data_IF_289249073034
#
_entry.id   IF_289249073034
#
_cell.length_a   1.000
_cell.length_b   1.000
_cell.length_c   1.000
_cell.angle_alpha   90.00
_cell.angle_beta   90.00
_cell.angle_gamma   90.00
#
_symmetry.space_group_name_H-M   'P 1'
#
loop_
_entity.id
_entity.type
_entity.pdbx_description
1 polymer ?
#
# COMPACT_ATOMS: atom_id res chain seq x y z
N UNK A 1 53.37 107.45 36.62
CA UNK A 1 53.03 107.64 35.16
C UNK A 1 52.20 106.32 35.30
N UNK A 2 50.95 105.38 34.83
CA UNK A 2 50.64 104.55 34.49
C UNK A 2 51.10 103.75 33.32
N UNK A 3 51.37 102.16 33.43
CA UNK A 3 51.70 101.43 32.62
C UNK A 3 50.16 100.29 32.50
N UNK A 4 50.32 99.99 31.19
CA UNK A 4 49.49 99.69 30.85
C UNK A 4 48.81 97.98 31.05
N UNK A 5 47.46 97.56 31.07
CA UNK A 5 46.69 96.95 31.50
C UNK A 5 47.21 96.08 29.83
N UNK A 6 47.27 94.42 29.58
CA UNK A 6 47.30 93.80 28.41
C UNK A 6 46.14 92.77 28.82
N UNK A 7 45.11 92.17 28.25
CA UNK A 7 44.53 90.94 28.64
C UNK A 7 44.96 89.85 28.41
N UNK A 8 44.92 88.38 29.15
CA UNK A 8 45.11 87.40 28.65
C UNK A 8 44.11 86.81 27.51
N UNK A 9 44.34 86.25 26.60
CA UNK A 9 44.02 85.13 25.99
C UNK A 9 43.91 83.99 26.13
N UNK A 10 43.00 83.17 26.44
CA UNK A 10 42.53 81.83 27.21
C UNK A 10 42.32 80.96 25.45
N UNK A 11 43.73 80.41 25.29
CA UNK A 11 43.58 79.16 24.65
C UNK A 11 43.37 77.68 24.96
N UNK A 12 42.15 77.27 24.88
CA UNK A 12 41.66 76.00 25.51
C UNK A 12 42.33 74.91 24.64
N UNK A 13 42.93 74.21 25.31
CA UNK A 13 43.83 73.00 25.28
C UNK A 13 42.85 71.62 24.79
N UNK A 14 42.34 71.40 24.00
CA UNK A 14 41.68 70.09 24.00
C UNK A 14 42.66 69.21 23.86
N UNK A 15 42.62 68.46 24.63
CA UNK A 15 43.06 66.86 25.01
C UNK A 15 42.68 66.01 24.36
N UNK A 16 43.22 65.59 23.26
CA UNK A 16 42.92 64.27 22.32
C UNK A 16 43.76 62.57 22.83
N UNK A 17 42.46 62.40 23.79
CA UNK A 17 42.92 60.96 24.10
C UNK A 17 42.48 59.84 22.46
N UNK A 18 44.11 59.85 22.70
CA UNK A 18 44.15 58.66 22.03
C UNK A 18 43.86 57.39 22.38
N UNK A 19 42.72 56.75 21.81
CA UNK A 19 41.91 55.62 21.87
C UNK A 19 43.07 54.34 21.06
N UNK A 20 43.75 53.52 22.04
CA UNK A 20 44.66 52.14 21.08
C UNK A 20 43.90 51.33 20.35
N UNK A 21 43.44 51.79 19.35
CA UNK A 21 42.89 50.83 18.05
C UNK A 21 42.91 49.34 18.35
N UNK A 22 42.05 48.77 18.52
CA UNK A 22 41.52 46.71 18.47
C UNK A 22 42.83 46.62 17.83
N UNK A 23 44.08 45.58 18.84
CA UNK A 23 44.95 44.88 18.21
C UNK A 23 44.42 44.06 17.44
N UNK A 24 44.75 43.63 16.33
CA UNK A 24 44.43 42.71 14.99
C UNK A 24 44.71 41.24 16.03
N UNK A 25 43.94 40.39 15.55
CA UNK A 25 43.80 39.13 16.74
C UNK A 25 45.10 38.57 15.92
N UNK A 26 45.90 37.85 16.72
CA UNK A 26 47.05 37.19 16.40
C UNK A 26 47.09 35.84 15.20
N UNK A 27 47.16 35.91 14.23
CA UNK A 27 46.79 34.72 13.48
C UNK A 27 47.38 33.32 14.02
N UNK A 28 46.80 33.14 14.35
CA UNK A 28 47.30 31.04 14.93
C UNK A 28 48.01 30.58 13.79
N UNK A 29 49.29 30.76 13.71
CA UNK A 29 50.33 29.66 12.72
C UNK A 29 49.72 28.27 12.71
N UNK A 30 49.17 28.13 13.58
CA UNK A 30 48.78 26.30 13.84
C UNK A 30 47.43 25.98 12.87
N UNK A 31 47.31 25.20 12.27
CA UNK A 31 45.71 24.67 11.64
C UNK A 31 45.20 24.04 12.79
N UNK A 32 43.94 23.96 13.56
CA UNK A 32 43.39 23.25 14.36
C UNK A 32 43.63 21.53 13.40
N UNK A 33 43.53 20.59 14.76
CA UNK A 33 43.22 18.94 13.90
C UNK A 33 42.04 18.81 13.89
N UNK A 34 41.89 17.86 12.90
CA UNK A 34 40.19 17.68 12.99
C UNK A 34 39.66 16.62 13.87
N UNK A 35 38.42 16.98 14.54
CA UNK A 35 38.27 17.10 15.86
C UNK A 35 36.20 15.80 15.65
N UNK A 36 36.03 14.73 15.96
CA UNK A 36 34.72 13.84 15.73
C UNK A 36 35.13 13.37 15.03
N UNK A 37 36.16 12.78 14.73
CA UNK A 37 36.37 11.50 13.94
C UNK A 37 35.38 10.86 13.64
N UNK A 38 35.04 10.02 13.00
CA UNK A 38 33.93 8.70 12.81
C UNK A 38 33.85 7.97 11.49
N UNK A 39 33.82 6.35 11.91
CA UNK A 39 33.49 5.91 10.75
C UNK A 39 32.86 4.79 10.50
N UNK A 40 31.76 5.85 9.54
CA UNK A 40 30.18 4.94 9.21
C UNK A 40 30.22 3.63 8.03
N UNK A 41 30.12 2.81 8.13
CA UNK A 41 29.98 1.40 7.60
C UNK A 41 28.79 1.25 7.52
N UNK A 42 27.90 1.13 5.78
CA UNK A 42 26.74 0.57 5.34
C UNK A 42 26.49 -0.07 4.42
N UNK A 43 26.08 -1.16 4.57
CA UNK A 43 26.48 -2.11 3.00
C UNK A 43 27.77 -2.11 2.37
N UNK A 44 28.88 -2.53 3.24
CA UNK A 44 30.13 -2.36 2.75
C UNK A 44 31.16 -1.25 2.48
N UNK A 45 30.03 -0.11 2.06
CA UNK A 45 30.42 1.17 1.66
C UNK A 45 30.74 1.96 3.24
N UNK A 46 32.01 2.35 3.48
CA UNK A 46 32.85 2.72 4.45
C UNK A 46 32.77 4.35 4.04
N UNK A 47 32.95 5.54 4.86
CA UNK A 47 32.71 6.60 5.74
C UNK A 47 33.23 7.05 6.28
N UNK A 48 34.86 7.95 5.93
CA UNK A 48 35.76 8.39 7.49
C UNK A 48 34.97 9.64 7.36
N UNK A 49 34.05 10.29 8.44
CA UNK A 49 33.36 11.65 8.64
C UNK A 49 34.24 12.51 9.43
N UNK A 50 34.21 13.56 9.26
CA UNK A 50 34.81 14.38 10.64
C UNK A 50 34.18 16.00 11.11
N UNK A 51 34.35 16.24 12.24
CA UNK A 51 33.92 18.27 12.04
C UNK A 51 35.10 19.13 11.13
N UNK A 52 34.34 20.05 10.30
CA UNK A 52 35.23 20.51 9.85
C UNK A 52 35.93 21.63 10.33
N UNK A 53 36.85 21.78 10.28
CA UNK A 53 38.09 23.17 10.68
C UNK A 53 37.45 24.57 10.59
N UNK A 54 37.23 25.04 11.52
CA UNK A 54 36.72 26.57 11.61
C UNK A 54 38.05 27.60 12.45
N UNK A 55 36.94 28.82 12.26
CA UNK A 55 38.41 29.91 13.03
C UNK A 55 39.58 29.79 11.94
N UNK A 56 39.57 29.52 10.75
CA UNK A 56 40.78 29.92 10.00
C UNK A 56 40.49 30.47 8.52
N UNK A 57 41.01 30.94 8.22
CA UNK A 57 40.90 32.14 7.01
C UNK A 57 41.15 31.64 5.45
N UNK A 58 40.22 31.37 5.10
CA UNK A 58 40.48 30.65 3.71
C UNK A 58 40.07 29.10 3.40
N UNK A 59 40.49 28.38 2.46
CA UNK A 59 40.23 27.12 2.40
C UNK A 59 41.14 26.09 3.39
N UNK A 60 40.48 25.05 3.37
CA UNK A 60 41.26 23.99 4.46
C UNK A 60 40.88 22.52 3.21
N UNK A 61 41.87 21.90 2.78
CA UNK A 61 41.67 20.45 2.39
C UNK A 61 42.23 19.28 3.54
N UNK A 62 41.80 18.58 3.60
CA UNK A 62 42.17 17.45 4.41
C UNK A 62 43.03 16.33 3.42
N UNK A 63 44.05 15.39 3.79
CA UNK A 63 44.12 14.35 3.62
C UNK A 63 44.24 13.36 4.73
N UNK A 64 43.72 12.07 3.92
CA UNK A 64 43.22 11.06 4.70
C UNK A 64 44.32 9.62 4.41
N UNK A 65 44.84 9.00 5.26
CA UNK A 65 45.85 7.79 5.67
C UNK A 65 45.39 6.61 6.06
N UNK A 66 45.51 5.19 5.43
CA UNK A 66 45.21 3.98 5.96
C UNK A 66 46.66 3.36 6.63
N UNK A 67 45.87 2.62 8.12
CA UNK A 67 46.79 1.92 8.20
C UNK A 67 46.51 0.47 8.52
N UNK A 68 47.11 -0.96 7.99
CA UNK A 68 46.63 -2.64 8.75
C UNK A 68 47.34 -2.57 10.02
N UNK A 69 46.56 -2.92 11.10
CA UNK A 69 46.83 -3.01 12.38
C UNK A 69 48.35 -3.95 12.14
N UNK A 70 48.52 -4.63 11.49
CA UNK A 70 49.56 -5.39 11.61
C UNK A 70 50.60 -5.07 10.48
N UNK A 71 50.71 -3.62 10.10
CA UNK A 71 51.44 -3.28 9.03
C UNK A 71 51.89 -1.76 9.79
N UNK A 72 53.54 -1.29 9.42
CA UNK A 72 53.66 -0.43 10.14
C UNK A 72 53.93 0.97 9.02
N UNK A 73 53.36 0.49 8.06
CA UNK A 73 53.18 2.06 6.68
C UNK A 73 52.13 2.32 6.99
N UNK A 74 51.55 3.59 6.63
CA UNK A 74 50.50 4.42 6.65
C UNK A 74 50.30 4.29 4.45
N UNK A 75 49.40 4.10 4.20
CA UNK A 75 48.98 4.08 2.89
C UNK A 75 48.28 5.37 2.55
N UNK A 76 48.09 6.00 1.34
CA UNK A 76 47.82 6.74 1.37
C UNK A 76 46.07 6.09 0.51
N UNK A 77 44.97 6.95 0.66
CA UNK A 77 43.69 6.84 0.34
C UNK A 77 43.21 7.74 -0.65
N UNK A 78 42.61 7.07 -1.51
CA UNK A 78 42.09 8.48 -2.32
C UNK A 78 41.02 9.69 -2.11
N UNK A 79 41.42 10.21 -1.37
CA UNK A 79 41.09 11.27 -0.03
C UNK A 79 42.62 12.16 0.21
N UNK A 80 43.26 12.27 -0.96
CA UNK A 80 44.32 13.40 -0.56
C UNK A 80 43.79 14.76 -1.85
N UNK A 81 43.61 15.91 -0.21
CA UNK A 81 43.46 17.05 -0.85
C UNK A 81 42.40 17.36 -1.32
N UNK A 82 40.96 17.07 -0.19
CA UNK A 82 39.90 17.44 -0.65
C UNK A 82 39.45 18.12 0.47
N UNK A 83 38.50 19.13 -0.03
CA UNK A 83 37.87 20.25 0.72
C UNK A 83 36.55 19.76 2.06
N UNK A 84 36.07 18.31 0.92
CA UNK A 84 34.62 17.80 2.21
C UNK A 84 35.51 16.99 3.31
N UNK A 85 34.85 16.99 4.31
CA UNK A 85 34.69 16.45 5.77
C UNK A 85 34.22 15.57 5.98
N UNK A 86 34.27 14.56 4.68
CA UNK A 86 34.26 13.03 4.69
C UNK A 86 35.04 12.80 3.17
N UNK A 87 35.31 11.29 3.56
CA UNK A 87 35.81 10.41 2.72
C UNK A 87 35.61 8.87 2.81
N UNK A 88 34.99 8.62 1.48
CA UNK A 88 34.64 7.66 0.89
C UNK A 88 35.56 6.35 0.90
N UNK A 89 36.18 5.69 1.34
CA UNK A 89 37.58 4.74 1.08
C UNK A 89 37.07 3.31 0.78
N UNK A 90 37.04 3.06 -0.09
CA UNK A 90 36.18 1.73 -0.60
C UNK A 90 37.53 0.59 -0.20
N UNK A 91 37.18 -0.39 0.84
CA UNK A 91 37.80 -1.55 1.28
C UNK A 91 36.87 -2.64 1.39
N UNK A 92 35.60 -2.54 0.40
CA UNK A 92 34.66 -4.05 -0.13
C UNK A 92 34.92 -4.64 1.48
N UNK A 93 34.36 -5.70 1.68
CA UNK A 93 34.78 -6.92 2.69
C UNK A 93 36.00 -7.21 3.50
N UNK A 94 36.89 -6.65 3.53
CA UNK A 94 38.34 -6.62 3.61
C UNK A 94 37.95 -7.33 5.29
N UNK A 95 39.30 -8.38 5.53
CA UNK A 95 39.17 -9.12 6.59
C UNK A 95 40.73 -8.58 7.87
N UNK A 96 41.19 -7.58 7.24
CA UNK A 96 42.17 -6.96 8.00
C UNK A 96 41.32 -5.77 8.91
N UNK A 97 41.68 -5.39 9.65
CA UNK A 97 41.78 -4.19 11.15
C UNK A 97 42.55 -3.15 10.58
N UNK A 98 41.75 -2.00 10.11
CA UNK A 98 42.45 -0.77 9.93
C UNK A 98 42.38 0.60 10.48
N UNK A 99 43.37 1.24 10.43
CA UNK A 99 43.47 2.41 11.60
C UNK A 99 42.94 3.50 10.14
N UNK A 100 42.64 4.07 11.12
CA UNK A 100 42.44 5.88 9.62
C UNK A 100 43.23 6.81 10.09
N UNK A 101 43.44 7.66 10.04
CA UNK A 101 44.01 8.85 10.18
C UNK A 101 43.75 10.10 9.14
N UNK A 102 43.36 11.72 9.70
CA UNK A 102 43.18 12.68 9.08
C UNK A 102 43.87 13.97 9.50
N UNK A 103 44.21 14.53 8.55
CA UNK A 103 45.06 16.00 8.99
C UNK A 103 44.44 16.88 8.06
N UNK A 104 44.30 18.40 8.56
CA UNK A 104 44.01 19.91 7.37
C UNK A 104 44.92 20.04 6.95
N UNK A 105 44.82 20.80 5.57
CA UNK A 105 45.96 21.26 5.31
C UNK A 105 45.62 22.62 4.65
N UNK A 106 46.34 23.17 4.54
CA UNK A 106 46.46 25.09 4.31
C UNK A 106 47.54 25.52 2.92
N UNK A 107 47.46 25.90 2.43
CA UNK A 107 49.19 26.11 1.48
C UNK A 107 50.13 25.03 1.95
N UNK A 108 51.11 25.45 2.91
CA UNK A 108 52.28 24.70 3.68
C UNK A 108 52.29 24.41 4.83
N UNK A 109 51.25 25.07 5.28
CA UNK A 109 50.59 24.44 7.03
C UNK A 109 49.65 23.03 6.78
N UNK A 110 49.96 22.48 7.75
CA UNK A 110 49.52 21.10 8.17
C UNK A 110 49.06 21.08 9.76
N UNK A 111 47.66 20.60 10.27
CA UNK A 111 47.76 20.07 11.45
C UNK A 111 48.44 18.73 11.70
N UNK A 112 47.89 18.68 13.09
CA UNK A 112 48.43 17.52 13.73
C UNK A 112 47.08 16.37 12.97
N UNK A 113 47.63 15.35 12.98
CA UNK A 113 46.77 14.22 12.65
C UNK A 113 46.19 13.88 13.89
N UNK A 114 44.52 13.22 13.74
CA UNK A 114 43.24 13.02 13.79
C UNK A 114 43.21 11.19 13.75
N UNK A 115 43.08 10.48 14.66
CA UNK A 115 43.13 8.86 14.33
C UNK A 115 41.83 8.56 14.43
N UNK A 116 41.26 7.33 14.13
CA UNK A 116 40.31 6.60 14.89
C UNK A 116 40.52 5.08 13.94
N UNK A 117 39.65 3.74 14.82
CA UNK A 117 40.43 2.59 14.76
C UNK A 117 40.50 1.99 16.10
N UNK A 118 40.73 0.66 15.25
CA UNK A 118 40.48 -0.16 14.38
C UNK A 118 38.95 -0.26 13.96
N UNK A 119 38.31 -0.32 12.90
CA UNK A 119 37.84 -0.85 12.02
C UNK A 119 37.88 -1.95 10.93
N UNK A 120 36.74 -2.10 11.01
CA UNK A 120 37.03 -4.26 9.93
C UNK A 120 35.16 -4.00 9.39
N UNK A 121 35.10 -3.82 8.14
CA UNK A 121 33.98 -3.68 7.80
C UNK A 121 33.04 -4.91 7.67
N UNK A 122 34.19 -6.15 7.68
CA UNK A 122 33.17 -7.88 7.71
C UNK A 122 32.57 -7.37 8.60
N UNK A 123 32.90 -7.29 10.36
CA UNK A 123 32.39 -7.24 11.08
C UNK A 123 31.46 -5.96 11.85
N UNK A 124 32.01 -4.56 11.76
CA UNK A 124 31.52 -3.29 11.88
C UNK A 124 30.48 -2.55 10.87
N UNK A 125 30.52 -3.13 9.99
CA UNK A 125 29.24 -2.71 8.85
C UNK A 125 27.89 -2.64 9.16
N UNK A 126 26.93 -1.89 8.94
CA UNK A 126 25.50 -2.29 9.39
C UNK A 126 25.11 -2.64 7.59
N UNK A 127 24.40 -3.95 8.00
CA UNK A 127 23.90 -4.78 6.42
C UNK A 127 22.57 -3.88 7.28
N UNK A 128 22.13 -3.22 6.03
CA UNK A 128 20.16 -2.80 5.45
C UNK A 128 19.34 -3.96 5.11
N UNK A 129 17.83 -3.56 5.37
CA UNK A 129 17.42 -4.51 4.89
C UNK A 129 17.36 -4.11 3.48
N UNK A 130 16.56 -5.96 3.02
CA UNK A 130 16.45 -6.17 1.89
C UNK A 130 15.54 -5.26 1.29
N UNK A 131 15.70 -4.70 0.10
CA UNK A 131 14.72 -3.71 -0.46
C UNK A 131 13.61 -4.49 -2.00
N UNK A 132 12.95 -3.43 -2.43
CA UNK A 132 12.25 -3.48 -3.34
C UNK A 132 11.17 -4.72 -3.01
N UNK A 133 10.88 -5.05 -1.59
CA UNK A 133 9.80 -6.20 -0.95
C UNK A 133 8.32 -6.29 -2.07
N UNK A 134 7.85 -6.89 -2.45
CA UNK A 134 6.84 -7.07 -3.10
C UNK A 134 5.61 -8.80 -2.73
N UNK A 135 4.53 -8.66 -2.23
CA UNK A 135 4.20 -9.67 -1.92
C UNK A 135 3.13 -9.90 -2.59
N UNK A 136 3.15 -11.08 -3.35
CA UNK A 136 2.21 -11.09 -4.60
C UNK A 136 0.78 -12.84 -4.06
N UNK A 137 -0.35 -12.25 -4.31
CA UNK A 137 -1.36 -13.62 -4.19
C UNK A 137 -1.94 -13.90 -5.17
N UNK A 138 -1.77 -15.18 -5.37
CA UNK A 138 -2.41 -16.42 -6.21
C UNK A 138 -3.15 -17.53 -5.55
N UNK A 139 -4.78 -17.08 -5.14
CA UNK A 139 -5.45 -17.98 -4.70
C UNK A 139 -5.00 -18.55 -3.19
N UNK A 140 -4.50 -19.79 -2.59
CA UNK A 140 -4.05 -20.02 -1.82
C UNK A 140 -2.65 -20.18 -1.36
N UNK A 141 -1.98 -19.19 -2.03
CA UNK A 141 -0.53 -18.95 -2.43
C UNK A 141 -0.27 -17.47 -1.97
N UNK A 142 1.17 -17.01 -1.59
CA UNK A 142 1.66 -15.58 -1.98
C UNK A 142 3.15 -16.18 -2.19
N UNK A 143 3.57 -15.36 -2.91
CA UNK A 143 4.90 -14.80 -3.47
C UNK A 143 5.38 -13.72 -3.03
N UNK A 144 6.80 -13.99 -2.16
CA UNK A 144 7.52 -13.20 -1.31
C UNK A 144 8.52 -12.80 -2.40
N UNK A 145 8.86 -11.16 -3.14
CA UNK A 145 9.76 -10.91 -4.02
C UNK A 145 10.35 -10.29 -3.45
N UNK A 146 11.88 -9.68 -3.49
CA UNK A 146 12.57 -8.56 -3.03
C UNK A 146 13.63 -8.84 -3.95
N UNK A 147 14.93 -7.76 -3.65
CA UNK A 147 16.18 -7.49 -3.81
C UNK A 147 17.37 -6.88 -2.55
N UNK A 148 18.44 -7.86 -3.50
CA UNK A 148 19.82 -8.10 -2.39
C UNK A 148 20.07 -6.18 -1.77
N UNK A 149 20.05 -5.99 -0.51
CA UNK A 149 21.25 -5.31 -0.48
C UNK A 149 22.33 -4.92 -0.95
N UNK A 150 23.15 -6.14 -1.46
CA UNK A 150 24.23 -5.81 -1.59
C UNK A 150 24.05 -5.85 -3.08
N UNK A 151 23.22 -5.70 -4.26
CA UNK A 151 23.44 -5.98 -5.73
C UNK A 151 24.12 -5.36 -6.34
N UNK A 152 24.79 -6.28 -6.63
CA UNK A 152 25.93 -5.93 -7.73
C UNK A 152 27.33 -5.33 -7.37
N UNK A 153 27.61 -6.02 -6.32
CA UNK A 153 28.75 -6.80 -4.79
C UNK A 153 28.88 -7.92 -5.40
N UNK A 154 30.38 -7.93 -5.67
CA UNK A 154 30.49 -9.96 -5.05
C UNK A 154 29.95 -10.32 -4.36
N UNK A 155 29.70 -9.74 -3.16
CA UNK A 155 29.40 -10.67 -1.96
C UNK A 155 27.86 -11.11 -1.66
N UNK A 156 27.09 -10.48 -3.03
CA UNK A 156 25.83 -10.69 -3.23
C UNK A 156 25.21 -12.19 -2.94
N UNK A 157 26.44 -13.10 -3.33
CA UNK A 157 25.87 -14.68 -3.35
C UNK A 157 26.02 -15.41 -1.80
N UNK A 158 26.72 -14.77 -1.20
CA UNK A 158 26.72 -15.03 0.09
C UNK A 158 26.03 -14.75 1.30
N UNK A 159 25.14 -13.70 1.12
CA UNK A 159 23.78 -13.83 1.59
C UNK A 159 23.36 -14.28 2.23
N UNK A 160 22.18 -14.93 3.21
CA UNK A 160 20.97 -15.93 3.50
C UNK A 160 20.05 -14.63 4.20
N UNK A 161 19.21 -14.92 3.73
CA UNK A 161 17.79 -14.46 3.90
C UNK A 161 16.90 -15.03 4.89
N UNK A 162 16.62 -14.34 6.07
CA UNK A 162 15.73 -14.89 7.15
C UNK A 162 14.06 -14.04 6.74
N UNK A 163 13.51 -14.95 6.57
CA UNK A 163 12.10 -14.09 6.23
C UNK A 163 11.39 -14.58 7.66
N UNK A 164 10.75 -13.89 8.20
CA UNK A 164 9.59 -13.60 9.36
C UNK A 164 8.32 -13.63 8.58
N UNK A 165 7.59 -14.65 8.93
CA UNK A 165 6.40 -14.71 8.39
C UNK A 165 5.16 -14.72 9.59
N UNK A 166 3.72 -14.42 9.69
CA UNK A 166 2.82 -14.30 10.91
C UNK A 166 1.52 -13.81 10.39
N UNK A 167 0.56 -14.58 10.48
CA UNK A 167 -1.19 -13.86 10.56
C UNK A 167 -1.94 -14.23 11.98
N UNK A 168 -2.73 -13.29 11.92
CA UNK A 168 -3.69 -12.89 13.03
C UNK A 168 -3.91 -14.21 13.75
N UNK A 169 -4.42 -15.48 13.03
CA UNK A 169 -4.43 -16.67 13.68
C UNK A 169 -3.24 -17.29 14.60
N UNK A 170 -1.97 -17.18 13.83
CA UNK A 170 -1.05 -17.22 14.49
C UNK A 170 -0.46 -16.92 15.96
N UNK A 171 0.16 -17.23 16.66
CA UNK A 171 0.01 -17.19 18.35
C UNK A 171 1.86 -16.99 18.26
N UNK A 172 2.68 -16.93 17.20
CA UNK A 172 3.84 -16.78 17.04
C UNK A 172 4.53 -16.65 15.87
N UNK A 173 5.92 -15.81 15.34
CA UNK A 173 6.40 -15.96 14.03
C UNK A 173 6.73 -16.94 13.64
N UNK A 174 6.77 -17.42 12.41
CA UNK A 174 7.71 -18.76 11.62
C UNK A 174 8.86 -18.47 11.15
N UNK A 175 9.79 -18.28 11.32
CA UNK A 175 10.91 -17.56 10.68
C UNK A 175 11.56 -19.19 9.59
N UNK A 176 11.96 -18.97 8.36
CA UNK A 176 12.61 -19.55 7.67
C UNK A 176 14.14 -18.90 6.61
N UNK A 177 14.70 -20.11 6.63
CA UNK A 177 16.21 -19.34 5.96
C UNK A 177 16.05 -19.61 4.07
N UNK A 178 16.79 -18.74 3.36
CA UNK A 178 16.63 -18.73 2.04
C UNK A 178 17.86 -18.06 1.47
N UNK A 179 18.53 -18.62 0.42
CA UNK A 179 19.02 -17.87 -0.35
C UNK A 179 18.67 -17.33 -1.71
N UNK A 180 17.35 -17.39 -2.16
CA UNK A 180 16.88 -16.63 -3.30
C UNK A 180 16.13 -15.90 -3.00
N UNK A 181 15.74 -14.89 -4.05
CA UNK A 181 14.98 -13.22 -3.89
C UNK A 181 13.94 -13.35 -3.65
N UNK A 182 13.14 -14.75 -4.32
CA UNK A 182 12.24 -14.99 -3.87
C UNK A 182 11.41 -16.49 -3.24
N UNK A 183 10.57 -16.44 -3.08
CA UNK A 183 10.21 -17.55 -2.46
C UNK A 183 8.55 -17.69 -1.91
N UNK A 184 8.01 -18.72 -2.68
CA UNK A 184 6.61 -19.09 -2.33
C UNK A 184 6.09 -19.79 -1.53
N UNK A 185 5.75 -19.37 -0.74
CA UNK A 185 4.69 -19.71 0.34
C UNK A 185 3.17 -20.45 -0.42
N UNK A 186 2.81 -21.73 -0.29
CA UNK A 186 1.92 -22.70 -0.68
C UNK A 186 0.90 -23.28 0.65
N UNK A 187 -0.33 -23.63 -0.13
CA UNK A 187 -1.22 -23.66 1.28
C UNK A 187 -1.75 -23.64 2.53
N UNK A 188 -1.86 -21.69 1.83
CA UNK A 188 -2.03 -21.00 3.21
C UNK A 188 -3.37 -21.32 3.07
N UNK A 189 -4.26 -20.40 4.66
CA UNK A 189 -5.64 -20.48 4.52
C UNK A 189 -6.29 -19.37 3.82
N UNK A 190 -6.96 -19.95 3.06
CA UNK A 190 -7.81 -18.98 2.24
C UNK A 190 -8.32 -17.55 3.03
N UNK A 191 -8.58 -16.26 2.24
CA UNK A 191 -8.87 -15.02 2.93
C UNK A 191 -8.24 -14.69 3.83
N UNK A 192 -7.28 -15.19 4.26
CA UNK A 192 -6.31 -14.40 5.55
C UNK A 192 -5.73 -13.86 5.11
N UNK A 193 -5.16 -12.47 5.56
CA UNK A 193 -4.14 -11.52 5.83
C UNK A 193 -2.22 -12.45 6.57
N UNK A 194 -1.74 -12.70 5.74
CA UNK A 194 -0.12 -12.85 6.57
C UNK A 194 0.85 -11.64 6.21
N UNK A 195 1.58 -11.22 6.67
CA UNK A 195 2.73 -10.58 7.17
C UNK A 195 4.20 -10.76 6.72
N UNK A 196 4.90 -10.39 6.42
CA UNK A 196 6.25 -10.82 6.07
C UNK A 196 7.41 -9.97 6.39
N UNK A 197 8.65 -9.73 7.18
CA UNK A 197 9.85 -9.26 7.58
C UNK A 197 10.69 -10.12 6.91
N UNK A 198 11.91 -9.13 6.50
CA UNK A 198 12.77 -10.28 5.79
C UNK A 198 14.37 -8.87 6.20
N UNK A 199 15.12 -9.90 6.76
CA UNK A 199 16.10 -9.58 6.81
C UNK A 199 17.45 -10.54 6.21
N UNK A 200 18.32 -9.36 6.21
CA UNK A 200 19.59 -10.39 5.67
C UNK A 200 20.13 -10.43 6.56
N UNK A 201 21.44 -11.97 6.39
CA UNK A 201 22.57 -11.98 6.95
C UNK A 201 23.36 -12.70 6.24
N UNK A 202 24.93 -12.16 6.65
CA UNK A 202 26.42 -12.09 5.99
C UNK A 202 27.13 -12.65 7.13
N UNK A 203 27.05 -14.48 6.61
CA UNK A 203 28.32 -15.21 7.72
C UNK A 203 27.07 -14.87 9.33
N UNK A 204 27.83 -14.91 10.12
CA UNK A 204 26.69 -14.21 11.58
C UNK A 204 26.56 -12.84 11.54
N UNK A 205 26.25 -12.28 10.56
CA UNK A 205 26.11 -10.69 11.45
C UNK A 205 24.19 -10.48 10.43
N UNK A 206 23.66 -10.44 11.27
CA UNK A 206 22.10 -10.16 11.16
C UNK A 206 22.08 -8.37 10.88
N UNK A 207 21.98 -8.29 9.64
CA UNK A 207 21.31 -6.98 9.45
C UNK A 207 20.10 -6.30 9.99
N UNK A 208 20.00 -5.27 9.09
CA UNK A 208 18.29 -4.75 9.83
C UNK A 208 17.34 -5.19 9.28
N UNK A 209 15.72 -5.56 9.97
CA UNK A 209 14.75 -6.25 9.73
C UNK A 209 13.91 -5.37 8.82
N UNK A 210 13.56 -5.71 7.72
CA UNK A 210 12.45 -4.59 6.64
C UNK A 210 11.27 -4.07 7.47
N UNK A 211 10.88 -3.25 7.63
CA UNK A 211 9.26 -3.39 7.48
C UNK A 211 7.75 -4.43 7.39
N UNK A 212 7.06 -4.50 7.75
CA UNK A 212 6.10 -5.48 7.42
C UNK A 212 5.55 -4.80 6.18
N UNK A 213 5.32 -6.24 5.43
CA UNK A 213 4.47 -6.47 4.15
C UNK A 213 3.66 -7.66 4.55
N UNK A 214 2.02 -7.00 3.95
CA UNK A 214 0.94 -7.47 3.96
C UNK A 214 0.37 -7.85 3.40
N UNK A 215 -0.17 -9.19 2.56
CA UNK A 215 -1.33 -9.74 1.70
C UNK A 215 -1.87 -10.42 1.80
N UNK A 216 -3.11 -10.45 1.75
CA UNK A 216 -4.41 -11.25 1.96
C UNK A 216 -4.53 -12.33 0.92
N UNK A 217 -4.46 -13.67 1.05
CA UNK A 217 -5.09 -14.79 0.27
C UNK A 217 -6.01 -14.85 -0.34
N UNK A 218 -6.50 -15.12 -1.18
CA UNK A 218 -7.56 -14.71 -2.55
C UNK A 218 -8.47 -16.64 -2.00
N UNK A 219 -9.96 -16.32 -1.95
CA UNK A 219 -10.66 -18.18 -2.12
C UNK A 219 -9.63 -18.65 -3.30
N UNK A 220 -9.67 -20.15 -3.18
CA UNK A 220 -9.48 -20.86 -4.27
C UNK A 220 -10.63 -20.87 -5.49
N UNK A 221 -10.52 -21.27 -6.52
CA UNK A 221 -11.41 -21.68 -7.28
C UNK A 221 -12.38 -22.80 -6.81
N UNK A 222 -11.86 -23.99 -6.16
CA UNK A 222 -12.70 -24.69 -5.56
C UNK A 222 -13.39 -24.41 -5.16
N UNK A 223 -13.17 -23.72 -4.23
CA UNK A 223 -14.31 -22.80 -3.06
C UNK A 223 -14.81 -22.13 -3.80
N UNK A 224 -14.68 -21.34 -4.35
CA UNK A 224 -15.85 -20.46 -5.24
C UNK A 224 -16.66 -21.27 -5.84
N UNK A 225 -15.60 -22.34 -6.69
CA UNK A 225 -17.29 -22.87 -7.48
C UNK A 225 -18.54 -23.39 -6.58
N UNK A 226 -17.58 -24.16 -5.15
CA UNK A 226 -18.14 -24.52 -4.59
C UNK A 226 -19.43 -23.67 -3.48
N UNK A 227 -18.77 -22.69 -3.40
CA UNK A 227 -19.81 -21.34 -3.05
C UNK A 227 -21.29 -21.23 -4.06
N UNK A 228 -20.67 -21.06 -5.36
CA UNK A 228 -21.33 -20.59 -6.73
C UNK A 228 -22.57 -21.94 -6.82
N UNK A 229 -22.03 -23.20 -6.73
CA UNK A 229 -22.64 -24.22 -6.83
C UNK A 229 -23.92 -24.37 -6.14
N UNK A 230 -23.71 -23.53 -4.56
CA UNK A 230 -24.12 -23.82 -3.19
C UNK A 230 -25.75 -22.97 -3.63
N UNK A 231 -25.11 -21.40 -3.99
CA UNK A 231 -25.81 -20.53 -4.63
C UNK A 231 -27.38 -20.87 -5.44
N UNK A 232 -26.71 -21.43 -6.48
CA UNK A 232 -27.68 -21.86 -7.69
C UNK A 232 -28.56 -23.04 -7.15
N UNK A 233 -27.68 -23.99 -6.17
CA UNK A 233 -28.54 -25.11 -6.05
C UNK A 233 -29.93 -24.76 -4.93
N UNK A 234 -29.20 -23.74 -3.31
CA UNK A 234 -30.18 -23.15 -2.89
C UNK A 234 -31.60 -22.07 -3.89
N UNK A 235 -31.13 -21.33 -4.73
CA UNK A 235 -32.71 -21.12 -5.57
C UNK A 235 -33.42 -21.83 -6.68
N UNK A 236 -32.58 -22.96 -7.05
CA UNK A 236 -33.28 -23.76 -7.79
C UNK A 236 -34.42 -24.35 -6.57
N UNK A 237 -33.59 -25.13 -5.42
CA UNK A 237 -34.56 -25.35 -4.10
C UNK A 237 -36.06 -24.92 -4.03
N UNK A 238 -35.14 -23.01 -3.49
CA UNK A 238 -36.50 -22.05 -3.77
C UNK A 238 -37.56 -22.08 -4.50
N UNK A 239 -37.33 -22.20 -5.47
CA UNK A 239 -38.23 -21.85 -7.19
C UNK A 239 -38.70 -23.56 -7.34
N UNK A 240 -38.31 -24.73 -6.56
CA UNK A 240 -39.27 -25.89 -7.28
C UNK A 240 -40.41 -26.06 -5.78
N UNK A 241 -39.54 -25.19 -4.26
CA UNK A 241 -40.22 -25.67 -3.37
C UNK A 241 -41.76 -24.51 -3.49
N UNK A 242 -41.49 -23.39 -3.86
CA UNK A 242 -42.62 -22.31 -4.44
C UNK A 242 -43.39 -23.07 -5.76
N UNK A 243 -43.21 -23.21 -6.67
CA UNK A 243 -43.68 -24.11 -7.54
C UNK A 243 -44.78 -25.24 -6.78
N UNK A 244 -44.43 -26.31 -5.99
CA UNK A 244 -45.01 -27.00 -5.18
C UNK A 244 -46.10 -26.95 -4.25
N UNK A 245 -45.47 -25.61 -3.71
CA UNK A 245 -46.53 -25.07 -2.57
C UNK A 245 -47.70 -23.84 -3.52
N UNK A 246 -47.27 -23.76 -4.94
CA UNK A 246 -48.25 -22.91 -5.27
C UNK A 246 -49.38 -24.50 -6.23
N UNK A 247 -48.77 -25.40 -6.52
CA UNK A 247 -49.63 -27.02 -6.86
C UNK A 247 -50.21 -26.85 -6.23
N UNK A 248 -50.33 -27.41 -4.65
CA UNK A 248 -50.97 -27.29 -3.56
C UNK A 248 -52.05 -26.45 -3.30
N UNK A 249 -51.46 -25.77 -3.26
CA UNK A 249 -52.87 -24.32 -2.93
C UNK A 249 -53.71 -24.46 -4.09
N UNK A 250 -53.59 -24.81 -5.80
CA UNK A 250 -54.32 -25.11 -6.62
C UNK A 250 -55.36 -26.16 -6.53
N UNK A 251 -54.83 -27.16 -6.08
CA UNK A 251 -55.54 -28.75 -6.04
C UNK A 251 -56.23 -28.72 -4.56
N UNK A 252 -55.58 -27.89 -3.20
CA UNK A 252 -57.00 -27.97 -2.78
C UNK A 252 -57.83 -26.46 -2.22
N UNK A 253 -57.17 -25.71 -3.77
CA UNK A 253 -58.21 -24.51 -3.53
C UNK A 253 -59.57 -24.53 -2.50
N UNK A 254 -60.52 -25.60 -3.06
CA UNK A 254 -61.42 -25.77 -2.60
C UNK A 254 -61.90 -26.23 -0.90
N UNK A 255 -61.11 -26.93 -0.28
CA UNK A 255 -60.58 -27.32 0.97
C UNK A 255 -59.56 -26.19 1.61
N UNK A 256 -59.13 -25.44 1.11
CA UNK A 256 -58.67 -23.94 1.79
C UNK A 256 -59.47 -23.03 1.76
N UNK A 257 -60.80 -23.45 0.84
CA UNK A 257 -61.80 -21.89 0.87
C UNK A 257 -62.82 -22.14 1.61
N UNK A 258 -63.18 -23.83 2.20
CA UNK A 258 -63.65 -24.20 3.12
C UNK A 258 -63.32 -24.44 5.04
N UNK A 259 -61.70 -24.51 4.65
CA UNK A 259 -60.87 -24.36 6.01
C UNK A 259 -60.93 -22.66 6.71
N UNK A 260 -61.00 -21.55 5.19
CA UNK A 260 -60.45 -20.45 5.93
C UNK A 260 -61.89 -19.47 5.87
N UNK A 261 -63.54 -20.21 5.99
CA UNK A 261 -64.99 -19.78 6.13
C UNK A 261 -64.70 -19.22 7.49
N UNK A 262 -64.59 -17.89 7.83
CA UNK A 262 -65.07 -17.20 9.29
C UNK A 262 -66.34 -18.10 9.43
N UNK A 263 -66.40 -18.05 10.70
CA UNK A 263 -67.78 -19.01 11.49
C UNK A 263 -68.51 -18.03 10.86
N UNK A 264 -69.96 -18.28 10.01
CA UNK A 264 -71.09 -16.90 10.10
C UNK A 264 -71.36 -17.05 11.49
N UNK A 265 -71.70 -16.11 11.97
CA UNK A 265 -72.89 -15.58 13.00
C UNK A 265 -73.95 -14.48 12.01
N UNK A 266 -74.81 -15.45 12.24
CA UNK A 266 -75.96 -14.82 11.53
C UNK A 266 -76.37 -13.35 12.65
N UNK A 267 -76.70 -12.30 12.22
CA UNK A 267 -77.01 -10.99 13.13
C UNK A 267 -78.59 -11.38 13.43
N UNK A 268 -78.73 -11.49 14.76
CA UNK A 268 -80.36 -11.90 15.37
C UNK A 268 -81.65 -11.45 14.93
N UNK A 269 -81.24 -10.23 14.45
CA UNK A 269 -82.31 -9.88 13.05
C UNK A 269 -83.20 -10.46 12.01
N UNK A 270 -82.16 -11.78 11.65
CA UNK A 270 -82.36 -12.51 10.37
C UNK A 270 -83.52 -13.84 11.22
N UNK A 271 -83.33 -13.71 12.47
CA UNK A 271 -83.93 -15.22 13.24
C UNK A 271 -84.88 -15.28 13.24
N UNK A 272 -85.57 -14.18 13.60
CA UNK A 272 -87.08 -14.07 13.88
C UNK A 272 -88.08 -14.06 12.18
N UNK A 273 -87.69 -13.56 11.53
CA UNK A 273 -88.30 -13.61 9.83
C UNK A 273 -87.96 -15.71 9.90
N UNK A 274 -87.16 -15.86 9.83
CA UNK A 274 -86.80 -17.49 9.42
C UNK A 274 -87.73 -18.32 10.58
N UNK A 275 -88.39 -18.14 11.54
CA UNK A 275 -89.62 -18.55 12.18
C UNK A 275 -90.56 -18.56 11.96
N UNK A 276 -91.10 -17.68 11.43
CA UNK A 276 -92.31 -17.40 10.44
C UNK A 276 -92.11 -18.00 8.86
N UNK A 277 -92.31 -19.35 9.70
CA UNK A 277 -92.50 -20.41 8.63
C UNK A 277 -93.85 -20.21 7.70
N UNK A 278 -94.98 -19.91 8.16
CA UNK A 278 -96.50 -18.93 7.60
C UNK A 278 -95.95 -18.33 6.10
N UNK A 279 -95.02 -16.96 6.05
CA UNK A 279 -95.27 -16.37 5.25
C UNK A 279 -94.52 -17.00 4.11
N UNK A 280 -93.90 -17.77 3.79
CA UNK A 280 -92.97 -17.89 2.91
C UNK A 280 -93.82 -19.06 1.89
N UNK A 281 -94.48 -19.38 2.69
CA UNK A 281 -95.56 -20.76 1.73
C UNK A 281 -96.39 -19.71 0.98
N UNK A 282 -96.97 -18.74 0.90
CA UNK A 282 -97.64 -17.41 0.21
C UNK A 282 -97.10 -16.66 -0.75
N UNK A 283 -95.82 -16.50 -1.04
CA UNK A 283 -94.43 -16.11 -1.98
C UNK A 283 -94.33 -16.93 -2.78
N UNK A 284 -94.53 -18.31 -2.42
CA UNK A 284 -94.17 -18.91 -3.71
C UNK A 284 -94.95 -19.52 -4.64
N UNK A 285 -96.61 -19.34 -3.94
CA UNK A 285 -97.89 -19.80 -5.21
C UNK A 285 -97.20 -18.84 -6.16
N UNK A 286 -97.29 -17.45 -6.28
CA UNK A 286 -97.68 -16.68 -6.77
C UNK A 286 -96.15 -16.19 -8.22
N UNK A 287 -95.06 -16.66 -7.47
CA UNK A 287 -93.81 -16.81 -9.29
C UNK A 287 -93.47 -18.25 -9.74
N UNK A 288 -94.23 -18.46 -9.86
CA UNK A 288 -94.36 -19.40 -11.25
C UNK A 288 -94.84 -18.59 -12.63
N UNK A 289 -94.33 -17.77 -12.73
CA UNK A 289 -93.92 -17.18 -14.04
C UNK A 289 -93.01 -16.97 -14.64
N UNK A 290 -92.17 -17.53 -15.78
CA UNK A 290 -91.16 -17.18 -16.24
C UNK A 290 -90.56 -15.90 -15.99
N UNK A 291 -89.38 -15.90 -15.42
CA UNK A 291 -88.12 -15.11 -15.97
C UNK A 291 -86.69 -16.09 -16.52
N UNK A 292 -86.87 -15.59 -18.03
CA UNK A 292 -85.71 -15.97 -18.40
C UNK A 292 -84.23 -14.95 -18.29
N UNK A 293 -83.76 -16.05 -18.52
CA UNK A 293 -82.02 -15.97 -18.08
C UNK A 293 -81.47 -15.42 -19.42
N UNK A 294 -81.38 -14.54 -19.78
CA UNK A 294 -80.56 -14.11 -20.98
C UNK A 294 -79.17 -14.49 -21.00
N UNK A 295 -78.65 -15.10 -21.88
CA UNK A 295 -77.71 -15.65 -22.02
C UNK A 295 -76.39 -14.55 -22.15
N UNK A 296 -75.77 -14.32 -21.86
CA UNK A 296 -74.05 -12.99 -22.36
C UNK A 296 -73.25 -13.68 -22.82
N UNK A 297 -73.27 -13.59 -24.38
CA UNK A 297 -72.28 -14.28 -25.20
C UNK A 297 -71.52 -12.72 -25.28
N UNK A 298 -70.22 -13.14 -24.99
CA UNK A 298 -69.14 -12.05 -25.42
C UNK A 298 -68.97 -11.95 -26.60
N UNK A 299 -69.19 -11.41 -27.95
CA UNK A 299 -68.73 -11.47 -28.95
C UNK A 299 -67.74 -10.34 -29.19
N UNK A 300 -66.77 -10.49 -29.50
CA UNK A 300 -65.29 -9.90 -30.17
C UNK A 300 -65.45 -8.87 -31.59
N UNK A 301 -65.58 -7.33 -31.12
CA UNK A 301 -65.94 -6.50 -32.43
C UNK A 301 -64.90 -6.74 -32.96
N UNK A 302 -65.18 -7.32 -33.88
CA UNK A 302 -64.62 -6.80 -35.31
C UNK A 302 -65.10 -6.47 -36.43
N UNK A 303 -65.62 -5.13 -37.01
CA UNK A 303 -65.79 -4.30 -38.35
C UNK A 303 -65.13 -2.81 -38.42
N UNK A 304 -65.08 -2.57 -39.72
CA UNK A 304 -65.32 -2.60 -40.81
C UNK A 304 -64.32 -2.09 -41.46
N UNK A 305 -63.97 -2.20 -42.94
CA UNK A 305 -64.20 -1.93 -44.26
C UNK A 305 -63.52 -2.50 -45.26
N UNK A 306 -64.22 -3.08 -45.99
CA UNK A 306 -64.22 -2.69 -47.57
C UNK A 306 -63.48 -2.62 -48.09
N UNK A 307 -62.72 -3.37 -49.56
CA UNK A 307 -63.60 -3.67 -50.47
C UNK A 307 -63.10 -4.50 -51.56
N UNK A 308 -63.51 -5.34 -52.49
CA UNK A 308 -63.01 -5.68 -53.83
C UNK A 308 -61.92 -6.39 -54.04
N UNK A 309 -62.29 -7.30 -54.30
CA UNK A 309 -62.10 -8.20 -56.03
C UNK A 309 -60.61 -8.42 -56.17
N UNK A 310 -59.96 -9.78 -56.47
CA UNK A 310 -59.69 -10.45 -57.52
C UNK A 310 -58.44 -10.11 -58.38
N UNK A 311 -57.50 -11.29 -58.00
CA UNK A 311 -56.76 -12.32 -58.43
C UNK A 311 -56.20 -11.74 -60.21
N UNK A 312 -54.93 -12.83 -60.20
CA UNK A 312 -54.07 -12.95 -61.17
C UNK A 312 -53.47 -11.94 -61.43
N UNK A 313 -51.40 -11.80 -61.81
CA UNK A 313 -50.65 -13.29 -62.04
C UNK A 313 -50.01 -12.48 -62.38
N UNK A 314 -48.49 -12.92 -62.16
CA UNK A 314 -47.19 -12.95 -63.07
C UNK A 314 -46.39 -11.64 -63.18
N UNK A 315 -45.43 -11.70 -62.85
CA UNK A 315 -44.42 -11.18 -64.13
C UNK A 315 -43.44 -9.92 -64.15
N UNK A 316 -41.75 -9.94 -63.83
CA UNK A 316 -41.45 -9.33 -64.45
C UNK A 316 -40.92 -7.97 -64.00
N UNK A 317 -39.73 -7.03 -63.59
CA UNK A 317 -38.43 -7.28 -63.99
C UNK A 317 -38.04 -5.79 -63.89
N UNK A 318 -36.58 -5.33 -63.54
CA UNK A 318 -35.86 -4.49 -63.92
C UNK A 318 -35.68 -3.38 -63.30
N UNK A 319 -33.84 -2.99 -62.53
CA UNK A 319 -33.33 -2.02 -62.45
C UNK A 319 -34.08 -0.60 -62.00
N UNK A 320 -33.24 -0.32 -60.40
CA UNK A 320 -31.94 0.97 -60.96
C UNK A 320 -30.91 0.72 -59.72
N UNK A 321 -29.82 0.49 -60.03
CA UNK A 321 -28.69 0.77 -59.22
C UNK A 321 -27.65 1.63 -58.53
N UNK A 322 -27.25 1.45 -57.54
CA UNK A 322 -26.32 2.78 -57.21
C UNK A 322 -26.11 2.88 -55.61
N UNK A 323 -25.04 2.65 -54.79
CA UNK A 323 -23.42 2.69 -55.06
C UNK A 323 -23.05 2.85 -53.79
N UNK A 324 -21.37 2.11 -53.48
CA UNK A 324 -20.45 2.52 -52.74
C UNK A 324 -20.76 1.86 -51.10
N UNK A 325 -20.14 0.83 -50.85
CA UNK A 325 -18.41 0.89 -50.89
C UNK A 325 -17.37 1.50 -49.73
N UNK A 326 -16.89 0.91 -48.96
CA UNK A 326 -15.57 1.50 -47.84
C UNK A 326 -15.88 2.44 -46.99
N UNK A 327 -15.75 2.32 -45.86
CA UNK A 327 -14.48 2.40 -44.83
C UNK A 327 -14.12 1.53 -44.13
#
# INVERSE_FOLDING_TARGET
MRRLSLPLLCLSSALIVWRPGPTAGESSVFLPAPQNITIESRNFVNVLRWSPVKGVNGTVSYHVEQRVVSSEHWEEVNCTNISKPECNFDHGMEVSRNLLRVRAEQGGLKSNWSQVGPFQAKTDTILGPPWGINVTSEANTLTLSFRSPLEHTKYDSDLVYIIHQWDESLSGNISSETKNTAKKFKNLKEATQYCFQVQAMFENIKGEISGPHCNKTATTERTRNIYIAAIFGVLMFTILATFLCLCVIQKYKSTIKYFWQPRLRIPSHYEEDLQNAQVVAEYTFWNCAEEHWDIVSVISNTSQNQTLRDSFASGNQVDVSNLNEHR
#
